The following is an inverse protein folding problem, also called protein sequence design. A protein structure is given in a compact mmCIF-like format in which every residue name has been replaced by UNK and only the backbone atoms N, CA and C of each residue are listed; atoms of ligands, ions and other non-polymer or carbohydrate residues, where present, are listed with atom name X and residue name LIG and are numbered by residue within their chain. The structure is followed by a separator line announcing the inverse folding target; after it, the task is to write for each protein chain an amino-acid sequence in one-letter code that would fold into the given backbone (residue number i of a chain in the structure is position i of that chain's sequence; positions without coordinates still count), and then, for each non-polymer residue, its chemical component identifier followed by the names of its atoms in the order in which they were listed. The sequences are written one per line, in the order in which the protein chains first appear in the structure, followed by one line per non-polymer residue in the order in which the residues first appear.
data_IF_820781287565
#
_entry.id   IF_820781287565
#
_cell.length_a   1.000
_cell.length_b   1.000
_cell.length_c   1.000
_cell.angle_alpha   90.00
_cell.angle_beta   90.00
_cell.angle_gamma   90.00
#
_symmetry.space_group_name_H-M   'P 1'
#
loop_
_entity.id
_entity.type
_entity.pdbx_description
1 polymer ?
#
# COMPACT_ATOMS: atom_id res chain seq x y z
N UNK A 1 24.21 -17.17 -29.22
CA UNK A 1 23.60 -18.69 -28.72
C UNK A 1 23.34 -18.35 -27.30
N UNK A 2 22.41 -17.62 -26.93
CA UNK A 2 21.77 -17.04 -25.50
C UNK A 2 20.20 -17.63 -25.70
N UNK A 3 20.36 -18.67 -25.12
CA UNK A 3 18.67 -18.98 -24.69
C UNK A 3 18.46 -18.64 -23.28
N UNK A 4 17.57 -17.56 -23.43
CA UNK A 4 16.67 -17.65 -22.31
C UNK A 4 16.71 -16.75 -21.30
N UNK A 5 18.34 -16.25 -20.60
CA UNK A 5 18.67 -15.84 -19.90
C UNK A 5 18.20 -14.04 -19.45
N UNK A 6 17.62 -13.92 -18.63
CA UNK A 6 16.97 -12.44 -17.86
C UNK A 6 17.39 -11.93 -17.00
N UNK A 7 18.15 -10.63 -16.40
CA UNK A 7 18.30 -10.25 -15.43
C UNK A 7 17.52 -8.91 -15.77
N UNK A 8 16.64 -8.54 -14.33
CA UNK A 8 15.56 -7.52 -13.80
C UNK A 8 16.62 -6.58 -12.99
N UNK A 9 16.84 -5.14 -13.48
CA UNK A 9 16.99 -4.35 -12.02
C UNK A 9 15.86 -3.47 -11.92
N UNK A 10 16.15 -3.11 -11.02
CA UNK A 10 15.10 -1.99 -9.97
C UNK A 10 16.40 -0.77 -9.33
N UNK A 11 16.34 0.36 -9.87
CA UNK A 11 16.96 1.29 -9.35
C UNK A 11 16.26 2.56 -8.72
N UNK A 12 16.72 2.79 -7.21
CA UNK A 12 15.58 3.44 -6.94
C UNK A 12 16.95 4.71 -6.00
N UNK A 13 16.97 5.74 -6.27
CA UNK A 13 18.28 6.58 -5.75
C UNK A 13 19.37 5.18 -5.08
N UNK A 14 20.05 5.27 -4.47
CA UNK A 14 20.88 4.01 -4.25
C UNK A 14 20.68 3.26 -3.67
N UNK A 15 19.14 2.80 -3.61
CA UNK A 15 19.17 1.34 -3.49
C UNK A 15 18.95 0.36 -5.14
N UNK A 16 19.36 -0.67 -5.04
CA UNK A 16 19.13 -1.30 -6.55
C UNK A 16 18.63 -2.55 -5.86
N UNK A 17 17.62 -2.97 -5.95
CA UNK A 17 17.24 -4.13 -6.88
C UNK A 17 16.97 -5.21 -7.68
N UNK A 18 17.89 -6.70 -7.74
CA UNK A 18 17.87 -7.41 -9.07
C UNK A 18 17.38 -8.68 -8.78
N UNK A 19 17.42 -9.38 -9.53
CA UNK A 19 16.76 -10.64 -9.71
C UNK A 19 16.63 -11.44 -11.09
N UNK A 20 17.22 -12.23 -11.50
CA UNK A 20 17.33 -13.25 -12.49
C UNK A 20 16.86 -14.53 -12.76
N UNK A 21 16.88 -15.18 -13.70
CA UNK A 21 16.79 -16.56 -14.08
C UNK A 21 18.00 -17.74 -14.10
N UNK A 22 19.27 -17.22 -14.07
CA UNK A 22 20.47 -17.50 -14.39
C UNK A 22 21.78 -17.25 -13.06
N UNK A 23 21.70 -17.80 -12.18
CA UNK A 23 22.75 -17.70 -11.01
C UNK A 23 24.36 -17.46 -11.64
N UNK A 24 24.40 -17.56 -12.49
CA UNK A 24 25.81 -17.26 -13.28
C UNK A 24 25.65 -15.61 -13.67
N UNK A 25 24.63 -15.56 -14.26
CA UNK A 25 24.59 -14.15 -14.63
C UNK A 25 24.38 -13.14 -13.55
N UNK A 26 23.48 -13.50 -12.21
CA UNK A 26 23.21 -12.74 -10.98
C UNK A 26 25.02 -12.40 -10.64
N UNK A 27 25.20 -13.52 -10.61
CA UNK A 27 26.91 -13.72 -9.23
C UNK A 27 27.90 -12.54 -10.39
N UNK A 28 27.67 -12.76 -11.75
CA UNK A 28 28.85 -11.58 -12.67
C UNK A 28 27.93 -10.42 -12.61
N UNK A 29 26.62 -9.88 -12.60
CA UNK A 29 26.28 -8.50 -12.45
C UNK A 29 26.88 -7.91 -10.86
N UNK A 30 26.48 -9.19 -9.79
CA UNK A 30 26.60 -8.52 -8.57
C UNK A 30 28.66 -8.33 -8.25
N UNK A 31 29.40 -9.07 -8.76
CA UNK A 31 30.84 -8.59 -9.19
C UNK A 31 31.31 -7.69 -9.80
N UNK A 32 30.43 -7.48 -11.24
CA UNK A 32 30.47 -5.88 -11.51
C UNK A 32 30.28 -4.66 -10.97
N UNK A 33 28.94 -4.81 -10.38
CA UNK A 33 28.22 -3.88 -9.43
C UNK A 33 29.77 -3.44 -8.60
N UNK A 34 30.06 -4.07 -7.67
CA UNK A 34 30.99 -4.06 -6.41
C UNK A 34 32.14 -3.76 -6.55
N UNK A 35 32.88 -3.74 -7.81
CA UNK A 35 34.25 -3.11 -8.79
C UNK A 35 34.01 -1.68 -9.15
N UNK A 36 32.90 -1.57 -10.06
CA UNK A 36 32.54 0.00 -10.66
C UNK A 36 32.21 0.90 -8.86
N UNK A 37 31.55 0.33 -8.29
CA UNK A 37 30.35 0.89 -7.11
C UNK A 37 30.61 0.86 -5.55
N UNK A 38 31.34 1.96 -4.60
CA UNK A 38 30.59 1.38 -3.16
C UNK A 38 29.93 1.00 -3.06
N UNK A 39 29.80 -0.11 -2.64
CA UNK A 39 28.10 -0.77 -2.37
C UNK A 39 28.06 -1.54 -0.90
N UNK A 40 26.67 -2.09 -0.34
CA UNK A 40 27.05 -3.09 0.32
C UNK A 40 25.63 -4.34 -0.58
N UNK A 41 25.95 -5.43 0.06
CA UNK A 41 24.82 -6.54 -0.34
C UNK A 41 24.08 -6.52 1.15
N UNK A 42 23.13 -6.30 0.90
CA UNK A 42 22.18 -6.95 1.89
C UNK A 42 21.24 -8.21 2.42
N UNK A 43 22.00 -9.05 1.21
CA UNK A 43 21.33 -10.54 1.18
C UNK A 43 20.12 -10.64 0.52
N UNK A 44 19.14 -11.70 0.67
CA UNK A 44 17.88 -11.71 0.47
C UNK A 44 16.88 -10.33 0.54
N UNK A 45 16.43 -9.86 -0.54
CA UNK A 45 15.38 -8.37 0.21
C UNK A 45 14.29 -9.14 1.41
N UNK A 46 14.83 -8.18 2.21
CA UNK A 46 14.05 -8.16 3.41
C UNK A 46 13.50 -7.41 3.80
N UNK A 47 13.93 -5.93 3.07
CA UNK A 47 13.22 -4.30 3.14
C UNK A 47 13.60 -3.94 2.26
N UNK A 48 12.58 -2.95 1.57
CA UNK A 48 12.60 -2.24 -0.21
C UNK A 48 11.90 -0.88 0.48
N UNK A 49 12.28 0.17 0.01
CA UNK A 49 11.48 1.56 0.08
C UNK A 49 9.99 1.15 1.12
N UNK A 50 10.39 0.70 2.17
CA UNK A 50 9.32 1.16 3.13
C UNK A 50 8.46 -0.66 3.26
N UNK A 51 8.72 -1.48 2.42
CA UNK A 51 8.33 -2.05 2.15
C UNK A 51 9.26 -3.26 2.94
N UNK A 52 8.36 -4.08 4.11
CA UNK A 52 8.99 -5.51 4.58
C UNK A 52 8.82 -6.53 4.15
N UNK A 53 9.64 -7.30 3.26
CA UNK A 53 9.73 -8.74 2.66
C UNK A 53 10.26 -9.98 3.23
N UNK A 54 9.26 -11.02 3.59
CA UNK A 54 9.59 -12.23 4.13
C UNK A 54 9.62 -13.36 3.32
N UNK A 55 10.26 -13.72 2.69
CA UNK A 55 11.15 -14.60 1.46
C UNK A 55 11.06 -16.13 2.53
N UNK A 56 10.26 -17.13 1.97
CA UNK A 56 10.25 -18.15 1.92
C UNK A 56 10.38 -19.46 0.68
N UNK A 57 11.05 -20.38 0.33
CA UNK A 57 11.39 -21.01 -0.45
C UNK A 57 10.34 -21.00 -1.77
N UNK A 58 8.75 -20.93 -1.27
CA UNK A 58 7.67 -20.61 -2.39
C UNK A 58 6.80 -19.62 -2.09
N UNK A 59 6.81 -18.74 -0.84
CA UNK A 59 6.01 -17.97 -0.48
C UNK A 59 6.63 -16.46 -0.06
N UNK A 60 6.07 -15.38 -0.93
CA UNK A 60 6.43 -14.25 -0.59
C UNK A 60 5.80 -13.77 0.14
N UNK A 61 5.65 -12.84 1.69
CA UNK A 61 4.92 -12.01 1.95
C UNK A 61 5.35 -10.73 2.55
N UNK A 62 4.77 -10.07 1.70
CA UNK A 62 4.83 -8.58 1.73
C UNK A 62 3.73 -7.55 2.87
N UNK A 63 4.42 -6.75 3.51
CA UNK A 63 3.56 -5.51 4.31
C UNK A 63 4.07 -4.34 4.77
N UNK A 64 3.91 -3.59 5.21
CA UNK A 64 4.43 -2.29 5.85
C UNK A 64 3.88 -2.31 7.34
N UNK A 65 4.01 -3.14 7.85
CA UNK A 65 3.67 -3.31 9.58
C UNK A 65 4.42 -2.34 10.27
N UNK A 66 5.75 -1.93 10.18
CA UNK A 66 6.57 -0.70 10.63
C UNK A 66 5.95 0.76 10.28
N UNK A 67 5.48 0.98 9.08
CA UNK A 67 4.99 2.29 8.42
C UNK A 67 3.60 2.15 9.05
N UNK A 68 2.93 1.32 9.41
CA UNK A 68 1.11 1.23 9.64
C UNK A 68 1.59 1.48 11.62
N UNK A 69 2.65 1.15 11.96
CA UNK A 69 2.98 1.69 13.51
C UNK A 69 3.42 3.16 13.63
N UNK A 70 4.38 3.28 12.57
CA UNK A 70 4.81 5.14 12.49
C UNK A 70 3.18 5.74 12.60
N UNK A 71 2.63 5.40 11.62
CA UNK A 71 1.19 6.41 11.06
C UNK A 71 0.39 6.24 12.18
N UNK A 72 0.27 5.33 12.92
CA UNK A 72 -0.53 5.20 14.17
C UNK A 72 -0.06 6.12 15.35
N UNK A 73 1.21 6.08 15.67
CA UNK A 73 1.64 7.31 16.49
C UNK A 73 2.22 8.71 16.10
N UNK A 74 2.21 9.22 14.70
CA UNK A 74 2.33 9.92 14.09
C UNK A 74 1.00 10.89 14.61
N UNK A 75 -0.12 10.07 13.88
CA UNK A 75 -1.57 10.65 14.55
C UNK A 75 -2.55 10.65 15.27
N UNK A 76 -1.48 10.24 16.26
CA UNK A 76 -1.89 9.73 18.36
C UNK A 76 -3.29 8.48 18.13
N UNK A 77 -3.27 7.93 17.51
CA UNK A 77 -3.74 6.69 17.29
C UNK A 77 -3.48 5.52 17.87
N UNK A 78 -1.92 5.15 18.43
CA UNK A 78 -2.31 3.90 18.75
C UNK A 78 -3.01 3.24 19.76
N UNK A 79 -3.22 4.01 20.75
CA UNK A 79 -4.42 3.76 21.89
C UNK A 79 -6.02 3.48 21.20
N UNK A 80 -6.23 3.62 20.21
CA UNK A 80 -7.11 3.75 19.68
C UNK A 80 -7.80 2.20 19.60
N UNK A 81 -9.45 2.39 19.89
CA UNK A 81 -10.45 0.41 19.90
C UNK A 81 -9.61 0.24 18.35
N UNK A 82 -9.83 -0.58 18.06
CA UNK A 82 -9.79 -1.27 16.75
C UNK A 82 -11.31 -1.31 16.27
N UNK A 83 -11.43 -1.10 14.69
CA UNK A 83 -12.69 -1.55 13.71
C UNK A 83 -12.25 -2.66 12.89
N UNK A 84 -13.38 -3.05 12.49
CA UNK A 84 -13.47 -4.58 11.70
C UNK A 84 -13.41 -4.45 9.91
N UNK A 85 -13.83 -2.77 9.81
CA UNK A 85 -14.37 -2.10 8.47
C UNK A 85 -13.52 -0.85 8.41
N UNK A 86 -13.09 -0.95 7.22
CA UNK A 86 -12.19 0.56 6.67
C UNK A 86 -13.29 1.73 7.02
N UNK A 87 -14.14 1.41 5.92
CA UNK A 87 -15.57 1.94 5.92
C UNK A 87 -16.50 1.83 6.63
N UNK A 88 -17.44 2.98 7.57
CA UNK A 88 -18.51 2.33 8.01
C UNK A 88 -19.99 2.73 7.37
N UNK A 89 -20.58 1.30 6.95
CA UNK A 89 -21.79 1.00 6.08
C UNK A 89 -22.89 1.79 6.09
N UNK A 90 -22.79 3.51 6.88
CA UNK A 90 -23.67 4.07 7.14
C UNK A 90 -22.95 5.42 6.45
N UNK A 91 -21.49 5.31 6.38
CA UNK A 91 -20.60 6.88 6.15
C UNK A 91 -21.32 7.14 5.08
N UNK A 92 -22.06 8.38 4.63
CA UNK A 92 -22.58 9.02 3.72
C UNK A 92 -21.71 10.71 4.10
N UNK A 93 -20.68 10.99 3.12
CA UNK A 93 -19.91 12.00 3.47
C UNK A 93 -19.97 12.69 2.11
N UNK A 94 -20.30 14.64 2.43
CA UNK A 94 -20.31 15.55 1.52
C UNK A 94 -19.66 16.63 1.88
N UNK A 95 -19.81 17.79 0.64
CA UNK A 95 -18.87 18.62 1.04
C UNK A 95 -19.17 19.48 1.82
N UNK A 96 -19.94 19.72 2.06
CA UNK A 96 -20.55 20.42 3.33
C UNK A 96 -20.12 20.04 4.32
N UNK A 97 -20.61 18.46 4.87
CA UNK A 97 -19.39 17.76 5.81
C UNK A 97 -20.64 18.28 7.23
N UNK A 98 -20.16 17.33 8.34
CA UNK A 98 -20.43 17.92 9.71
C UNK A 98 -19.69 18.61 10.41
N UNK A 99 -19.73 19.38 10.89
CA UNK A 99 -18.77 19.87 12.05
C UNK A 99 -18.16 20.87 11.68
N UNK A 100 -17.04 21.41 12.75
CA UNK A 100 -15.75 22.44 12.16
C UNK A 100 -14.95 22.50 11.15
N UNK A 101 -14.08 22.89 10.79
CA UNK A 101 -12.97 23.24 9.56
C UNK A 101 -11.82 22.16 10.50
N UNK A 102 -11.39 21.02 9.43
CA UNK A 102 -9.92 20.87 10.05
C UNK A 102 -9.23 21.11 9.03
N UNK A 103 -7.62 21.20 9.66
CA UNK A 103 -6.61 21.74 9.28
C UNK A 103 -6.25 20.95 8.18
N UNK A 104 -6.18 22.05 6.50
CA UNK A 104 -6.28 21.32 5.35
C UNK A 104 -4.87 20.35 5.60
N UNK A 105 -3.57 21.46 5.90
CA UNK A 105 -2.10 20.26 5.82
C UNK A 105 -1.76 18.76 6.50
N UNK A 106 -2.56 19.15 8.41
CA UNK A 106 -2.57 17.84 8.79
C UNK A 106 -3.47 16.70 7.92
N UNK A 107 -4.67 16.87 7.61
CA UNK A 107 -5.31 16.13 6.94
C UNK A 107 -5.03 15.70 5.60
N UNK A 108 -4.22 16.43 4.61
CA UNK A 108 -3.40 15.99 3.50
C UNK A 108 -2.30 15.08 4.05
N UNK A 109 -1.62 15.75 5.09
CA UNK A 109 -0.33 14.60 5.65
C UNK A 109 -1.00 12.77 5.27
N UNK A 110 -2.35 13.09 6.57
CA UNK A 110 -2.86 11.81 7.11
C UNK A 110 -3.58 10.84 5.50
N UNK A 111 -4.19 11.83 4.70
CA UNK A 111 -4.41 11.13 3.59
C UNK A 111 -3.42 10.37 2.24
N UNK A 112 -1.96 11.43 2.55
CA UNK A 112 -0.90 10.86 2.29
C UNK A 112 -0.37 9.76 2.72
N UNK A 113 0.05 9.69 3.65
CA UNK A 113 0.09 8.34 4.67
C UNK A 113 -0.61 7.17 4.43
N UNK A 114 -2.16 6.98 4.20
CA UNK A 114 -3.01 6.17 3.87
C UNK A 114 -2.84 5.38 2.57
N UNK A 115 -2.72 6.57 1.70
CA UNK A 115 -2.18 6.10 0.26
C UNK A 115 -0.60 5.49 0.11
N UNK A 116 -0.04 5.73 0.64
CA UNK A 116 1.11 4.81 0.60
C UNK A 116 0.70 3.95 0.89
N UNK A 117 -0.02 3.07 2.25
CA UNK A 117 -0.10 2.38 2.27
C UNK A 117 -0.85 1.33 1.30
N UNK A 118 -1.55 1.66 0.81
CA UNK A 118 -2.34 1.16 -0.43
C UNK A 118 -1.24 0.02 -1.17
N UNK A 119 -0.56 0.18 -1.16
CA UNK A 119 0.70 -0.72 -1.84
C UNK A 119 0.51 -2.20 -1.01
N UNK A 120 0.32 -2.11 0.21
CA UNK A 120 0.79 -3.18 0.40
C UNK A 120 -1.42 -3.84 1.24
N UNK A 121 -1.79 -3.03 1.17
CA UNK A 121 -3.17 -3.07 1.94
C UNK A 121 -4.58 -2.28 1.00
N UNK A 122 -4.51 -3.41 -0.33
CA UNK A 122 -5.77 -3.13 -1.20
C UNK A 122 -6.92 -2.47 -0.52
N UNK A 123 -7.39 -3.54 0.36
CA UNK A 123 -8.25 -3.69 1.49
C UNK A 123 -9.11 -2.56 1.90
N UNK A 124 -8.06 -1.49 1.58
CA UNK A 124 -8.29 0.03 2.28
C UNK A 124 -8.57 1.25 0.96
N UNK A 125 -8.21 1.09 -0.03
CA UNK A 125 -8.17 1.81 -1.17
C UNK A 125 -9.24 2.33 -1.33
N UNK A 126 -10.67 1.86 -1.20
CA UNK A 126 -12.02 2.33 -1.19
C UNK A 126 -12.18 3.62 -0.40
N UNK A 127 -12.47 3.16 1.39
CA UNK A 127 -11.80 4.54 1.52
C UNK A 127 -10.75 5.34 1.84
N UNK A 128 -9.83 4.99 1.36
CA UNK A 128 -8.80 6.05 1.50
C UNK A 128 -9.10 7.25 0.15
N UNK A 129 -9.77 6.09 -0.96
CA UNK A 129 -10.58 7.39 -2.27
C UNK A 129 -11.56 7.79 -1.81
N UNK A 130 -12.44 7.71 -0.52
CA UNK A 130 -13.35 8.52 -0.51
C UNK A 130 -13.04 9.40 0.67
N UNK A 131 -11.69 9.44 1.35
CA UNK A 131 -11.47 10.94 2.07
C UNK A 131 -10.50 11.68 1.44
N UNK A 132 -10.08 11.09 0.25
CA UNK A 132 -9.17 11.70 -0.41
C UNK A 132 -9.91 13.35 -1.35
N UNK A 133 -11.07 12.72 -1.17
CA UNK A 133 -11.72 13.91 -2.00
C UNK A 133 -12.24 15.59 -1.63
N UNK A 134 -11.82 15.09 0.13
CA UNK A 134 -11.91 16.34 0.81
C UNK A 134 -10.45 17.03 1.17
N UNK A 135 -10.07 17.03 0.73
CA UNK A 135 -8.48 17.81 0.76
C UNK A 135 -8.68 18.75 0.81
N UNK A 136 -9.38 19.64 0.24
CA UNK A 136 -9.14 21.17 0.11
C UNK A 136 -9.96 21.63 0.73
N UNK A 137 -10.91 21.40 1.53
CA UNK A 137 -11.95 21.73 2.44
C UNK A 137 -12.69 20.93 3.52
N UNK A 138 -11.67 19.94 4.31
CA UNK A 138 -12.03 19.02 5.07
C UNK A 138 -12.43 19.46 6.56
N UNK A 139 -13.55 18.45 6.69
CA UNK A 139 -14.37 19.23 7.65
C UNK A 139 -14.01 17.67 9.17
N UNK A 140 -14.95 17.94 10.15
CA UNK A 140 -14.81 16.62 11.54
C UNK A 140 -15.38 15.72 10.65
N UNK A 141 -16.58 15.47 10.09
CA UNK A 141 -16.86 14.33 9.72
C UNK A 141 -15.84 13.65 8.52
N UNK A 142 -14.99 14.26 7.85
CA UNK A 142 -14.19 13.72 6.60
C UNK A 142 -12.81 13.27 7.79
N UNK A 143 -12.81 14.04 8.73
CA UNK A 143 -11.77 13.49 9.71
C UNK A 143 -11.92 12.46 10.79
N UNK A 144 -13.33 12.06 10.82
CA UNK A 144 -13.91 11.11 11.40
C UNK A 144 -13.75 9.78 10.24
N UNK A 145 -13.86 9.77 9.27
CA UNK A 145 -13.65 8.61 8.86
C UNK A 145 -12.49 8.49 8.22
N UNK A 146 -11.22 9.44 8.22
CA UNK A 146 -10.56 8.91 7.73
C UNK A 146 -9.23 8.36 8.86
N UNK A 147 -9.91 8.79 10.47
CA UNK A 147 -9.39 7.78 11.80
C UNK A 147 -10.20 7.41 11.72
N UNK A 148 -11.23 6.13 11.24
CA UNK A 148 -11.71 5.47 11.31
C UNK A 148 -10.65 4.03 10.02
N UNK A 149 -10.31 4.73 9.20
CA UNK A 149 -9.12 3.46 8.91
C UNK A 149 -7.98 3.29 9.29
N UNK A 150 -7.41 4.30 10.30
CA UNK A 150 -6.52 4.00 11.49
C UNK A 150 -6.57 3.33 12.33
N UNK A 151 -7.75 3.12 12.85
CA UNK A 151 -8.70 2.08 14.05
C UNK A 151 -8.79 0.78 13.29
N UNK A 152 -9.31 0.46 11.71
CA UNK A 152 -9.15 -0.58 10.85
C UNK A 152 -7.84 -0.94 10.93
N UNK A 153 -6.48 -0.54 10.23
CA UNK A 153 -5.21 -0.79 10.41
C UNK A 153 -4.74 -1.00 12.20
N UNK A 154 -5.12 -0.46 12.87
CA UNK A 154 -4.21 -0.91 14.06
C UNK A 154 -4.97 -2.44 14.61
N UNK A 155 -6.29 -2.55 13.74
CA UNK A 155 -6.53 -3.61 14.84
C UNK A 155 -6.41 -5.03 13.24
N UNK A 156 -5.69 -4.50 12.11
CA UNK A 156 -5.13 -5.47 11.01
C UNK A 156 -3.67 -5.13 10.67
N UNK A 157 -2.56 -4.86 11.86
CA UNK A 157 -1.45 -4.56 11.82
C UNK A 157 -0.31 -5.69 10.83
N UNK A 158 -1.21 -7.03 11.18
CA UNK A 158 -0.16 -7.94 10.82
C UNK A 158 -0.60 -8.35 9.24
N UNK A 159 -1.47 -7.88 8.38
CA UNK A 159 -2.02 -8.06 7.39
C UNK A 159 -1.17 -7.23 6.86
N UNK A 160 -1.02 -8.22 5.35
CA UNK A 160 -0.23 -7.95 4.32
C UNK A 160 -0.74 -8.82 2.84
N UNK A 161 0.28 -8.58 1.65
CA UNK A 161 -0.05 -9.43 0.39
C UNK A 161 0.95 -10.88 0.60
N UNK A 162 0.31 -11.87 0.58
CA UNK A 162 0.62 -13.15 0.30
C UNK A 162 0.64 -13.70 -0.79
N UNK A 163 2.00 -14.26 -1.48
CA UNK A 163 1.73 -14.67 -2.92
C UNK A 163 2.69 -16.26 -2.63
N UNK A 164 2.07 -16.84 -3.51
CA UNK A 164 3.00 -18.54 -3.24
C UNK A 164 2.67 -18.72 -4.62
N UNK A 165 4.30 -19.44 -5.20
CA UNK A 165 4.64 -20.39 -6.34
C UNK A 165 3.74 -21.21 -6.55
N UNK A 166 3.24 -21.05 -7.76
CA UNK A 166 1.79 -22.27 -8.87
C UNK A 166 2.67 -22.31 -9.95
N UNK A 167 2.04 -23.78 -10.11
CA UNK A 167 2.23 -23.91 -11.21
C UNK A 167 1.55 -23.75 -12.37
N UNK A 168 0.49 -23.05 -12.05
CA UNK A 168 -1.00 -22.72 -12.89
C UNK A 168 -0.80 -21.23 -12.79
N UNK A 169 -0.38 -20.12 -13.71
CA UNK A 169 -0.84 -18.44 -13.60
C UNK A 169 -1.82 -18.49 -14.16
N UNK A 170 -3.49 -18.30 -13.89
CA UNK A 170 -4.44 -18.04 -14.66
C UNK A 170 -4.68 -16.77 -13.80
N UNK A 171 -4.95 -15.65 -15.34
CA UNK A 171 -5.38 -13.83 -14.86
C UNK A 171 -7.06 -13.89 -14.24
N UNK A 172 -7.22 -14.12 -13.09
CA UNK A 172 -8.81 -13.87 -13.01
C UNK A 172 -9.10 -12.42 -12.67
N UNK A 173 -9.91 -11.73 -13.00
CA UNK A 173 -10.22 -10.11 -12.80
C UNK A 173 -11.85 -10.25 -11.96
N UNK A 174 -11.88 -9.49 -10.91
CA UNK A 174 -13.25 -9.05 -10.64
C UNK A 174 -13.51 -7.45 -10.55
N UNK A 175 -14.78 -7.24 -10.92
CA UNK A 175 -14.65 -5.69 -10.89
C UNK A 175 -16.32 -5.45 -10.61
N UNK A 176 -16.41 -4.27 -10.08
CA UNK A 176 -17.38 -3.80 -9.00
C UNK A 176 -17.66 -2.44 -9.08
N UNK A 177 -18.88 -2.05 -9.67
CA UNK A 177 -19.11 -0.13 -9.40
C UNK A 177 -20.39 -0.29 -8.65
N UNK A 178 -20.43 1.47 -8.01
CA UNK A 178 -21.44 1.60 -7.45
C UNK A 178 -22.33 2.46 -8.19
N UNK A 179 -23.60 2.87 -8.16
CA UNK A 179 -24.08 3.80 -8.61
C UNK A 179 -24.59 5.37 -7.95
N UNK A 180 -23.78 6.28 -8.88
CA UNK A 180 -23.72 7.38 -7.89
C UNK A 180 -23.88 7.26 -6.45
N UNK A 181 -22.92 6.85 -6.05
CA UNK A 181 -22.48 6.69 -4.38
C UNK A 181 -21.85 7.95 -3.98
N UNK A 182 -21.43 9.09 -4.83
CA UNK A 182 -20.64 10.01 -4.83
C UNK A 182 -22.08 10.93 -4.32
N UNK A 183 -22.27 11.74 -3.09
CA UNK A 183 -23.76 12.46 -2.98
C UNK A 183 -23.09 13.44 -3.45
N UNK A 184 -22.09 14.12 -3.54
CA UNK A 184 -22.26 15.63 -4.06
C UNK A 184 -22.24 15.54 -5.46
N UNK A 185 -21.24 14.54 -6.60
CA UNK A 185 -21.00 15.01 -7.88
C UNK A 185 -21.95 13.64 -8.68
N UNK A 186 -22.70 12.76 -7.74
CA UNK A 186 -23.36 11.35 -8.51
C UNK A 186 -22.41 10.84 -9.46
N UNK A 187 -21.18 10.54 -9.22
CA UNK A 187 -20.48 9.89 -9.79
C UNK A 187 -20.27 8.87 -9.43
N UNK A 188 -20.08 7.82 -10.20
CA UNK A 188 -19.55 6.09 -9.97
C UNK A 188 -18.24 5.88 -9.63
N UNK A 189 -18.16 5.12 -8.46
CA UNK A 189 -17.27 4.34 -8.10
C UNK A 189 -17.12 2.91 -8.41
N UNK A 190 -15.75 2.93 -9.53
CA UNK A 190 -15.22 1.35 -9.84
C UNK A 190 -14.29 0.68 -9.13
N UNK A 191 -14.27 -0.21 -8.94
CA UNK A 191 -12.87 -1.41 -8.30
C UNK A 191 -13.00 -2.25 -9.47
N UNK A 192 -11.95 -2.76 -9.41
CA UNK A 192 -11.21 -4.34 -10.12
C UNK A 192 -10.22 -4.36 -9.72
N UNK A 193 -10.21 -5.93 -9.37
CA UNK A 193 -8.47 -6.54 -8.56
C UNK A 193 -8.35 -7.57 -9.64
N UNK A 194 -7.25 -8.12 -10.28
CA UNK A 194 -6.67 -8.96 -10.96
C UNK A 194 -5.79 -9.38 -9.94
N UNK A 195 -6.05 -11.04 -10.13
CA UNK A 195 -5.38 -12.09 -9.46
C UNK A 195 -4.68 -12.65 -10.55
N UNK A 196 -3.58 -13.75 -10.18
CA UNK A 196 -2.60 -14.44 -11.32
C UNK A 196 -2.24 -16.00 -10.31
#
# INVERSE_FOLDING_TARGET
NHQGESLIICLYVDDLLYTGNSAEMITEFKQSMFKEFEMTDNGLMSYFLGIEVKQQDDEIFISQKKYMKEILEKFKMEGCNPVNTPVATSTKLTKEGDGEIVEPIFYKSLVGSLRYLTITRPDIVYGVGLVSRYMETPKKSHWLAAKRILRYIKGTLNFGLFYTYGEYAQLVGYSDSDWGGDQDERKNTTGYVFYL
#
